data_IF_866799741093
#
_entry.id   IF_866799741093
#
_cell.length_a   1.000
_cell.length_b   1.000
_cell.length_c   1.000
_cell.angle_alpha   90.00
_cell.angle_beta   90.00
_cell.angle_gamma   90.00
#
_symmetry.space_group_name_H-M   'P 1'
#
loop_
_entity.id
_entity.type
_entity.pdbx_description
1 polymer ?
#
# COMPACT_ATOMS: atom_id res chain seq x y z
N UNK A 1 -23.70 -20.30 -14.91
CA UNK A 1 -23.44 -21.42 -15.54
C UNK A 1 -22.32 -21.54 -16.42
N UNK A 2 -21.37 -21.67 -15.63
CA UNK A 2 -20.01 -22.02 -16.45
C UNK A 2 -19.55 -23.51 -17.09
N UNK A 3 -19.42 -23.42 -18.12
CA UNK A 3 -19.06 -24.99 -19.10
C UNK A 3 -17.48 -24.69 -18.73
N UNK A 4 -16.92 -26.24 -18.09
CA UNK A 4 -15.57 -25.70 -18.42
C UNK A 4 -14.86 -27.47 -19.56
N UNK A 5 -14.57 -26.85 -20.10
CA UNK A 5 -13.65 -28.02 -20.95
C UNK A 5 -12.67 -28.61 -20.15
N UNK A 6 -12.68 -30.18 -20.35
CA UNK A 6 -11.76 -30.78 -19.92
C UNK A 6 -10.34 -31.04 -20.38
N UNK A 7 -9.30 -30.59 -20.38
CA UNK A 7 -8.42 -30.39 -21.38
C UNK A 7 -7.15 -31.84 -20.99
N UNK A 8 -7.21 -32.65 -21.93
CA UNK A 8 -6.99 -33.77 -21.83
C UNK A 8 -5.43 -33.89 -22.58
N UNK A 9 -4.41 -33.30 -21.56
CA UNK A 9 -3.16 -33.59 -21.84
C UNK A 9 -2.33 -34.94 -21.92
N UNK A 10 -1.99 -35.34 -23.57
CA UNK A 10 -1.04 -36.91 -23.38
C UNK A 10 -0.06 -36.65 -23.12
N UNK A 11 0.60 -37.71 -21.91
CA UNK A 11 1.90 -38.44 -21.67
C UNK A 11 2.06 -39.11 -22.45
N UNK A 12 3.43 -39.25 -22.77
CA UNK A 12 4.17 -40.31 -23.78
C UNK A 12 3.99 -41.60 -22.99
N UNK A 13 3.49 -42.15 -22.35
CA UNK A 13 2.88 -43.66 -21.99
C UNK A 13 1.75 -44.04 -22.10
N UNK A 14 0.87 -43.08 -22.27
CA UNK A 14 -1.05 -43.49 -22.52
C UNK A 14 -1.62 -43.88 -21.01
N UNK A 15 -1.10 -43.24 -20.53
CA UNK A 15 -2.13 -43.00 -18.90
C UNK A 15 -2.70 -41.79 -18.75
N UNK A 16 -3.85 -41.71 -18.79
CA UNK A 16 -4.80 -40.39 -18.31
C UNK A 16 -4.91 -40.25 -16.98
N UNK A 17 -3.51 -39.31 -16.77
CA UNK A 17 -3.88 -38.32 -15.74
C UNK A 17 -5.30 -37.66 -15.70
N UNK A 18 -6.17 -37.95 -14.81
CA UNK A 18 -7.07 -37.41 -14.49
C UNK A 18 -6.32 -36.40 -13.08
N UNK A 19 -6.49 -35.44 -13.53
CA UNK A 19 -5.75 -34.10 -12.77
C UNK A 19 -7.55 -33.45 -12.83
N UNK A 20 -7.89 -33.56 -11.65
CA UNK A 20 -9.55 -32.89 -10.60
C UNK A 20 -8.68 -31.68 -10.72
N UNK A 21 -8.78 -30.56 -10.98
CA UNK A 21 -8.55 -29.27 -11.19
C UNK A 21 -9.86 -28.34 -10.03
N UNK A 22 -10.86 -29.07 -10.20
CA UNK A 22 -11.89 -28.65 -9.08
C UNK A 22 -11.22 -29.42 -7.38
N UNK A 23 -10.48 -30.17 -7.06
CA UNK A 23 -10.00 -30.63 -5.99
C UNK A 23 -8.83 -29.72 -5.43
N UNK A 24 -8.17 -29.51 -6.64
CA UNK A 24 -6.88 -28.89 -6.27
C UNK A 24 -6.92 -27.25 -6.15
N UNK A 25 -8.04 -26.70 -6.83
CA UNK A 25 -8.77 -25.16 -6.31
C UNK A 25 -9.31 -25.57 -4.83
N UNK A 26 -10.16 -26.04 -4.51
CA UNK A 26 -10.80 -25.72 -2.90
C UNK A 26 -9.71 -26.83 -2.19
N UNK A 27 -8.69 -27.23 -2.20
CA UNK A 27 -7.56 -27.20 -1.34
C UNK A 27 -6.65 -26.54 -1.53
N UNK A 28 -6.68 -25.66 -2.37
CA UNK A 28 -5.85 -23.89 -2.48
C UNK A 28 -6.61 -22.97 -1.74
N UNK A 29 -7.33 -22.90 -2.19
CA UNK A 29 -8.26 -21.99 -0.97
C UNK A 29 -8.93 -22.19 0.14
N UNK A 30 -8.58 -23.72 0.46
CA UNK A 30 -8.74 -24.03 2.61
C UNK A 30 -7.35 -23.96 3.26
N UNK A 31 -6.25 -23.85 2.48
CA UNK A 31 -4.93 -23.48 2.52
C UNK A 31 -4.81 -21.91 2.87
N UNK A 32 -5.46 -21.38 1.77
CA UNK A 32 -4.81 -19.57 1.87
C UNK A 32 -6.04 -19.51 2.90
N UNK A 33 -7.53 -19.69 3.01
CA UNK A 33 -7.89 -19.42 4.00
C UNK A 33 -7.57 -19.65 5.81
N UNK A 34 -6.73 -20.85 6.03
CA UNK A 34 -5.73 -21.34 7.07
C UNK A 34 -4.88 -20.20 7.33
N UNK A 35 -4.00 -19.91 6.57
CA UNK A 35 -2.70 -19.36 6.53
C UNK A 35 -3.25 -17.71 6.52
N UNK A 36 -4.03 -17.18 5.95
CA UNK A 36 -4.96 -15.95 6.35
C UNK A 36 -5.04 -16.18 8.05
N UNK A 37 -5.46 -16.86 8.35
CA UNK A 37 -6.00 -16.86 9.75
C UNK A 37 -4.81 -17.06 10.75
N UNK A 38 -4.09 -17.76 10.03
CA UNK A 38 -2.59 -17.32 11.61
C UNK A 38 -2.07 -15.79 11.15
N UNK A 39 -2.06 -15.35 9.96
CA UNK A 39 -1.39 -14.14 10.06
C UNK A 39 -2.28 -12.84 10.84
N UNK A 40 -3.55 -13.02 10.47
CA UNK A 40 -4.62 -12.24 11.50
C UNK A 40 -4.13 -12.63 12.88
N UNK A 41 -3.95 -13.97 13.37
CA UNK A 41 -3.39 -14.35 14.68
C UNK A 41 -2.30 -13.41 15.24
N UNK A 42 -1.18 -14.08 14.66
CA UNK A 42 0.47 -12.80 14.87
C UNK A 42 -0.16 -11.59 14.49
N UNK A 43 -0.68 -10.93 14.02
CA UNK A 43 -0.85 -9.34 13.94
C UNK A 43 -1.66 -8.87 15.05
N UNK A 44 -2.56 -9.69 15.46
CA UNK A 44 -3.52 -8.94 16.60
C UNK A 44 -2.85 -9.45 17.84
N UNK A 45 -1.66 -10.35 18.17
CA UNK A 45 -0.83 -10.34 19.13
C UNK A 45 0.24 -9.86 19.35
N UNK A 46 0.69 -8.96 18.23
CA UNK A 46 1.81 -8.01 18.09
C UNK A 46 0.85 -6.39 18.17
N UNK A 47 -0.29 -6.25 18.12
CA UNK A 47 -1.27 -5.56 18.86
C UNK A 47 -1.17 -5.35 20.30
N UNK A 48 -1.59 -6.61 20.48
CA UNK A 48 -1.84 -6.40 22.12
C UNK A 48 -0.32 -6.22 22.91
N UNK A 49 0.90 -6.99 22.58
CA UNK A 49 1.96 -7.28 23.34
C UNK A 49 2.79 -6.07 23.13
N UNK A 50 2.49 -5.19 21.79
CA UNK A 50 3.24 -4.28 21.09
C UNK A 50 5.10 -4.81 21.00
N UNK A 51 4.98 -5.98 20.74
CA UNK A 51 6.03 -6.38 20.43
C UNK A 51 6.18 -7.07 18.82
N UNK A 52 6.91 -6.89 17.74
CA UNK A 52 7.40 -7.15 16.26
C UNK A 52 8.22 -8.27 16.54
N UNK A 53 8.08 -9.27 15.17
CA UNK A 53 8.75 -9.82 15.12
C UNK A 53 10.60 -9.49 14.43
N UNK A 54 11.18 -9.68 15.34
CA UNK A 54 12.96 -9.07 14.64
C UNK A 54 13.00 -9.15 13.31
N UNK A 55 12.80 -10.35 13.00
CA UNK A 55 12.88 -10.35 10.85
C UNK A 55 11.50 -10.06 9.46
N UNK A 56 11.21 -9.58 11.02
CA UNK A 56 9.63 -8.22 9.93
C UNK A 56 10.36 -7.31 10.17
N UNK A 57 11.37 -6.78 11.27
CA UNK A 57 11.58 -5.26 11.27
C UNK A 57 12.72 -5.25 10.10
N UNK A 58 13.39 -6.05 10.15
CA UNK A 58 14.60 -6.13 9.13
C UNK A 58 14.13 -5.87 7.10
N UNK A 59 14.80 -5.23 6.94
CA UNK A 59 14.75 -4.49 5.54
C UNK A 59 16.17 -4.41 4.80
N UNK A 60 15.71 -5.04 3.62
CA UNK A 60 16.96 -4.84 2.69
C UNK A 60 17.42 -3.94 1.66
N UNK A 61 18.15 -2.97 1.79
CA UNK A 61 18.90 -1.76 1.01
C UNK A 61 18.51 -2.42 -0.18
N UNK A 62 17.93 -2.03 -1.54
CA UNK A 62 18.16 -1.41 -2.41
C UNK A 62 18.21 -0.34 -3.34
N UNK A 63 19.63 -0.11 -4.02
CA UNK A 63 19.64 0.80 -4.78
C UNK A 63 18.79 1.00 -5.98
N UNK A 64 17.96 2.17 -5.68
CA UNK A 64 17.29 1.83 -7.33
C UNK A 64 17.75 3.22 -7.81
N UNK A 65 18.58 3.02 -9.39
CA UNK A 65 18.80 4.18 -10.07
C UNK A 65 17.85 5.06 -10.25
N UNK A 66 17.67 6.38 -9.95
CA UNK A 66 16.91 7.37 -11.19
C UNK A 66 17.40 7.47 -12.31
N UNK A 67 16.72 7.75 -12.96
CA UNK A 67 16.98 8.16 -14.84
C UNK A 67 17.56 9.89 -14.77
N UNK A 68 17.90 10.71 -13.70
CA UNK A 68 18.38 11.83 -14.09
C UNK A 68 20.03 11.76 -13.88
N UNK A 69 20.19 12.79 -14.37
CA UNK A 69 21.93 12.84 -14.31
C UNK A 69 22.91 13.56 -13.41
N UNK A 70 21.74 13.78 -12.29
CA UNK A 70 22.68 13.82 -10.68
C UNK A 70 22.43 13.09 -9.88
N UNK A 71 21.95 11.68 -10.08
CA UNK A 71 21.91 10.54 -9.16
C UNK A 71 21.98 10.32 -7.81
N UNK A 72 21.45 10.85 -6.81
CA UNK A 72 21.45 10.16 -5.78
C UNK A 72 20.76 9.09 -6.35
N UNK A 73 21.68 8.13 -5.59
CA UNK A 73 21.37 6.88 -4.96
C UNK A 73 20.63 6.76 -4.07
N UNK A 74 19.16 6.60 -4.24
CA UNK A 74 18.07 6.46 -3.32
C UNK A 74 18.04 4.98 -3.02
N UNK A 75 18.39 4.73 -1.57
CA UNK A 75 18.11 3.21 -0.76
C UNK A 75 16.82 3.43 -0.57
N UNK A 76 16.24 2.12 -1.72
CA UNK A 76 14.94 1.76 -1.21
C UNK A 76 14.34 0.72 0.16
N UNK A 77 13.79 0.97 0.93
CA UNK A 77 14.00 -0.44 2.18
C UNK A 77 12.79 -1.01 1.32
N UNK A 78 13.07 -2.56 1.13
CA UNK A 78 12.16 -3.34 0.96
C UNK A 78 12.07 -4.09 2.37
N UNK A 79 10.87 -4.48 2.90
CA UNK A 79 10.89 -4.93 3.99
C UNK A 79 9.98 -5.97 3.79
N UNK A 80 9.93 -6.99 4.46
CA UNK A 80 9.16 -8.83 4.22
C UNK A 80 7.43 -8.60 3.86
N UNK A 81 6.92 -9.30 3.13
CA UNK A 81 5.66 -9.34 3.30
C UNK A 81 4.56 -9.22 3.61
N UNK A 82 5.04 -10.07 4.91
CA UNK A 82 3.48 -10.06 6.30
C UNK A 82 4.02 -8.87 6.95
N UNK A 83 5.47 -7.71 7.15
CA UNK A 83 5.51 -6.91 8.16
C UNK A 83 4.72 -5.63 6.81
N UNK A 84 4.92 -5.67 5.75
CA UNK A 84 3.73 -4.41 5.01
C UNK A 84 2.50 -4.82 5.02
N UNK A 85 2.05 -5.96 5.14
CA UNK A 85 0.30 -6.66 5.57
C UNK A 85 0.26 -5.89 6.85
N UNK A 86 1.27 -5.87 8.25
CA UNK A 86 0.92 -5.63 9.72
C UNK A 86 1.31 -3.76 9.14
N UNK A 87 2.01 -3.26 8.35
CA UNK A 87 2.07 -2.00 8.42
C UNK A 87 0.81 -1.49 7.41
N UNK A 88 0.14 -2.15 6.92
CA UNK A 88 -1.29 -1.86 6.30
C UNK A 88 -2.36 -1.60 7.10
N UNK A 89 -2.09 -2.87 8.12
CA UNK A 89 -3.34 -2.82 9.06
C UNK A 89 -3.14 -1.60 10.15
N UNK A 90 -1.82 -1.57 10.63
CA UNK A 90 -1.83 -0.36 11.63
C UNK A 90 -2.17 1.25 10.81
N UNK A 91 -2.13 1.29 9.61
CA UNK A 91 -1.81 2.45 8.64
C UNK A 91 -3.55 2.62 8.58
N UNK A 92 -4.50 1.33 8.68
CA UNK A 92 -5.73 1.93 8.44
C UNK A 92 -6.45 2.47 9.69
N UNK A 93 -5.81 1.57 10.54
CA UNK A 93 -6.06 1.96 12.53
C UNK A 93 -6.16 3.79 12.65
N UNK A 94 -4.64 4.14 12.06
CA UNK A 94 -4.29 5.18 12.12
C UNK A 94 -5.32 6.34 11.43
N UNK A 95 -5.40 5.99 9.89
CA UNK A 95 -6.04 6.77 9.00
C UNK A 95 -7.38 7.28 9.52
N UNK A 96 -8.00 5.52 9.98
CA UNK A 96 -9.43 6.04 10.67
C UNK A 96 -9.59 6.79 11.75
N UNK A 97 -8.78 6.56 12.86
CA UNK A 97 -8.62 7.80 13.75
C UNK A 97 -8.37 9.03 13.57
N UNK A 98 -7.42 9.46 12.57
CA UNK A 98 -7.33 10.58 12.35
C UNK A 98 -8.04 10.93 11.71
N UNK A 99 -9.05 10.54 11.08
CA UNK A 99 -10.26 10.91 10.22
C UNK A 99 -11.32 11.75 11.03
N UNK A 100 -11.50 10.29 12.09
CA UNK A 100 -12.41 10.12 12.62
C UNK A 100 -12.65 11.66 13.93
N UNK A 101 -11.03 12.22 14.16
CA UNK A 101 -10.66 13.38 15.28
C UNK A 101 -10.41 14.14 14.09
N UNK A 102 -10.08 14.80 13.14
CA UNK A 102 -9.86 15.52 12.12
C UNK A 102 -8.42 16.07 12.92
N UNK A 103 -7.29 15.18 12.77
CA UNK A 103 -6.29 15.31 13.46
C UNK A 103 -5.12 15.98 12.33
N UNK A 104 -5.76 15.65 11.04
CA UNK A 104 -4.68 16.25 9.85
C UNK A 104 -5.64 17.69 9.86
N UNK A 105 -4.50 18.48 9.32
CA UNK A 105 -4.90 19.90 8.89
C UNK A 105 -5.66 20.20 7.36
N UNK A 106 -6.55 20.52 7.29
CA UNK A 106 -7.10 20.81 5.99
C UNK A 106 -6.24 21.59 5.07
N UNK A 107 -5.55 22.11 5.32
CA UNK A 107 -4.46 22.83 4.19
C UNK A 107 -3.22 21.92 3.67
N UNK A 108 -3.18 20.71 4.44
CA UNK A 108 -2.28 19.38 4.21
C UNK A 108 -3.22 18.76 3.13
N UNK A 109 -2.08 18.52 1.87
CA UNK A 109 -2.74 17.70 0.52
C UNK A 109 -2.22 16.13 0.65
N UNK A 110 -0.62 16.78 0.64
CA UNK A 110 0.10 15.38 0.12
C UNK A 110 -0.23 14.05 1.34
N UNK A 111 -0.06 13.18 0.91
CA UNK A 111 -0.64 11.21 1.37
C UNK A 111 -1.70 11.63 1.89
N UNK A 112 -2.73 12.12 1.66
CA UNK A 112 -4.27 11.87 1.90
C UNK A 112 -5.05 11.68 0.87
N UNK A 113 -6.33 10.92 1.46
CA UNK A 113 -6.88 10.10 0.01
C UNK A 113 -7.98 11.23 -0.72
N UNK A 114 -8.11 10.98 -1.49
CA UNK A 114 -8.87 12.33 -2.66
C UNK A 114 -8.52 14.16 -2.53
N UNK A 115 -7.07 13.83 -2.23
CA UNK A 115 -6.36 15.14 -2.41
C UNK A 115 -5.28 14.83 -3.19
N UNK A 116 -5.07 15.95 -3.91
CA UNK A 116 -3.75 15.87 -5.72
C UNK A 116 -3.09 16.92 -5.35
N UNK A 117 -1.92 17.11 -5.49
CA UNK A 117 -0.96 18.22 -5.71
C UNK A 117 -1.85 19.09 -7.17
N UNK A 118 -2.26 18.51 -7.78
CA UNK A 118 -3.32 19.45 -8.84
C UNK A 118 -4.00 20.66 -7.99
N UNK A 119 -5.21 19.68 -7.17
CA UNK A 119 -6.20 20.60 -6.36
C UNK A 119 -5.11 21.13 -5.07
N UNK A 120 -4.40 21.08 -4.96
CA UNK A 120 -3.83 22.17 -4.14
C UNK A 120 -3.03 23.50 -4.74
N UNK A 121 -2.54 23.17 -6.17
CA UNK A 121 -2.06 24.21 -6.91
C UNK A 121 -3.15 25.09 -7.51
N UNK A 122 -4.45 24.61 -7.62
CA UNK A 122 -5.59 25.40 -7.57
C UNK A 122 -6.31 26.21 -6.79
N UNK A 123 -5.93 25.82 -5.32
CA UNK A 123 -6.37 26.52 -4.48
C UNK A 123 -5.77 27.60 -4.30
N UNK A 124 -4.28 27.34 -4.37
CA UNK A 124 -3.22 28.47 -3.93
C UNK A 124 -3.37 29.71 -5.42
N UNK A 125 -3.81 29.22 -6.63
CA UNK A 125 -4.19 29.98 -7.71
C UNK A 125 -5.54 30.89 -7.25
N UNK A 126 -6.28 30.32 -7.09
CA UNK A 126 -7.79 30.88 -6.62
C UNK A 126 -7.57 32.35 -5.04
N UNK A 127 -6.46 31.53 -3.76
CA UNK A 127 -6.35 32.33 -3.25
C UNK A 127 -5.60 33.76 -3.53
N UNK A 128 -4.89 33.57 -4.67
CA UNK A 128 -3.86 34.75 -5.26
C UNK A 128 -4.93 35.64 -6.35
N UNK A 129 -5.57 34.86 -6.97
CA UNK A 129 -6.49 35.63 -8.16
C UNK A 129 -7.69 36.60 -7.24
N UNK A 130 -8.16 35.99 -5.52
CA UNK A 130 -9.33 37.14 -4.92
C UNK A 130 -8.55 37.90 -4.34
N UNK A 131 -7.27 37.92 -3.79
CA UNK A 131 -6.57 38.68 -2.74
C UNK A 131 -5.87 39.78 -4.23
N UNK A 132 -6.39 39.38 -5.42
CA UNK A 132 -5.50 40.33 -5.88
C UNK A 132 -7.38 41.23 -6.53
N UNK A 133 -8.85 40.94 -6.72
CA UNK A 133 -9.79 41.20 -7.06
C UNK A 133 -10.17 41.98 -6.20
N UNK A 134 -9.57 41.75 -4.76
CA UNK A 134 -9.90 42.81 -3.44
C UNK A 134 -9.04 44.16 -3.81
N UNK A 135 -7.92 44.25 -4.22
CA UNK A 135 -6.76 45.07 -4.60
C UNK A 135 -5.60 44.74 -3.13
N UNK A 136 -5.60 43.47 -2.61
CA UNK A 136 -4.79 43.28 -1.71
C UNK A 136 -3.74 42.75 -2.11
N UNK A 137 -2.49 43.05 -1.53
CA UNK A 137 -1.02 42.42 -1.48
C UNK A 137 -1.10 41.06 -1.09
N UNK A 138 -0.51 39.88 -2.23
CA UNK A 138 -0.33 38.52 -1.83
C UNK A 138 1.53 38.34 -1.84
N UNK A 139 1.78 37.23 -0.96
CA UNK A 139 2.87 37.14 -0.65
C UNK A 139 3.17 35.88 -0.14
N UNK A 140 4.29 35.22 -0.97
CA UNK A 140 4.50 33.47 -0.85
C UNK A 140 5.77 33.06 -0.18
N UNK A 141 5.55 32.33 1.33
CA UNK A 141 6.64 31.93 2.07
C UNK A 141 7.14 30.36 1.39
N UNK A 142 8.12 30.00 0.94
CA UNK A 142 8.34 28.83 0.47
C UNK A 142 9.56 28.16 1.28
N UNK A 143 8.97 27.00 2.34
CA UNK A 143 9.39 26.27 3.43
C UNK A 143 9.80 24.80 3.19
N UNK A 144 10.82 24.49 3.31
CA UNK A 144 10.92 23.37 3.00
C UNK A 144 12.02 22.97 4.69
N UNK A 145 11.67 21.46 5.10
CA UNK A 145 12.49 20.66 6.37
C UNK A 145 13.90 19.98 6.02
N UNK A 146 14.90 20.29 6.61
CA UNK A 146 16.42 19.83 6.16
C UNK A 146 16.72 18.39 7.36
#
# INVERSE_FOLDING_TARGET
MYVYELLHIHDSKGTVANYDLDKDLDEEHSTLAEGSAFLVTIINAMLRTQYFPARWMTTEDIMVPRWDRYSLKITAFVCSSPSKLAEKVIYRHLENFSSAHHMIPVVQFSFRSEHSTGLQAFRLVEHVTREFTLSMSSGILLLDVS
#
